data_IF_802383512679
#
_entry.id   IF_802383512679
#
_cell.length_a   1.000
_cell.length_b   1.000
_cell.length_c   1.000
_cell.angle_alpha   90.00
_cell.angle_beta   90.00
_cell.angle_gamma   90.00
#
_symmetry.space_group_name_H-M   'P 1'
#
loop_
_entity.id
_entity.type
_entity.pdbx_description
1 polymer ?
#
# COMPACT_ATOMS: atom_id res chain seq x y z
N UNK A 1 34.49 34.92 69.04
CA UNK A 1 35.25 34.05 69.09
C UNK A 1 34.94 32.89 67.60
N UNK A 2 35.87 32.93 67.04
CA UNK A 2 36.40 31.67 66.34
C UNK A 2 35.34 31.26 65.18
N UNK A 3 36.24 31.98 63.71
CA UNK A 3 35.35 30.77 62.75
C UNK A 3 36.43 29.79 62.72
N UNK A 4 35.76 28.27 61.87
CA UNK A 4 36.28 27.86 61.43
C UNK A 4 37.28 27.56 59.90
N UNK A 5 38.16 27.87 59.28
CA UNK A 5 38.91 27.63 58.06
C UNK A 5 38.21 26.33 57.47
N UNK A 6 37.84 25.85 56.61
CA UNK A 6 37.58 24.76 55.34
C UNK A 6 38.57 25.39 54.16
N UNK A 7 39.49 24.26 53.82
CA UNK A 7 40.35 24.17 52.59
C UNK A 7 40.19 24.81 51.48
N UNK A 8 40.54 25.25 50.89
CA UNK A 8 40.06 25.52 49.23
C UNK A 8 41.35 24.51 48.77
N UNK A 9 40.98 23.14 47.73
CA UNK A 9 41.26 22.70 47.14
C UNK A 9 41.10 23.19 45.38
N UNK A 10 42.00 23.92 45.10
CA UNK A 10 41.90 24.05 43.60
C UNK A 10 42.38 23.45 43.01
N UNK A 11 41.39 22.25 42.23
CA UNK A 11 41.71 21.72 40.75
C UNK A 11 41.51 22.35 39.58
N UNK A 12 42.36 22.70 39.24
CA UNK A 12 42.90 23.56 37.65
C UNK A 12 42.97 21.86 36.97
N UNK A 13 42.18 21.63 36.22
CA UNK A 13 42.17 21.07 35.20
C UNK A 13 41.47 21.08 33.68
N UNK A 14 42.62 21.56 33.14
CA UNK A 14 42.03 22.07 31.78
C UNK A 14 40.85 21.14 30.93
N UNK A 15 39.93 20.99 30.11
CA UNK A 15 39.41 20.54 29.46
C UNK A 15 38.72 19.29 29.52
N UNK A 16 37.78 18.82 29.58
CA UNK A 16 37.44 17.74 28.84
C UNK A 16 35.39 17.29 29.36
N UNK A 17 34.86 18.98 28.10
CA UNK A 17 34.14 18.25 28.16
C UNK A 17 33.65 17.41 27.34
N UNK A 18 33.06 15.80 28.21
CA UNK A 18 32.46 15.00 27.23
C UNK A 18 30.94 15.22 27.22
N UNK A 19 31.36 15.72 25.85
CA UNK A 19 29.22 16.21 25.30
C UNK A 19 29.32 14.49 25.11
N UNK A 20 28.21 13.78 25.62
CA UNK A 20 28.03 12.82 25.44
C UNK A 20 26.70 12.98 23.58
N UNK A 21 27.79 12.27 22.66
CA UNK A 21 27.28 12.59 21.43
C UNK A 21 26.93 10.73 21.03
N UNK A 22 25.82 10.18 21.66
CA UNK A 22 24.76 9.49 21.64
C UNK A 22 23.20 9.90 21.19
N UNK A 23 22.87 10.88 21.91
CA UNK A 23 21.57 10.84 21.56
C UNK A 23 21.67 11.78 20.20
N UNK A 24 22.49 12.71 19.69
CA UNK A 24 22.29 13.64 18.40
C UNK A 24 21.94 12.58 16.98
N UNK A 25 22.70 11.10 17.16
CA UNK A 25 22.49 10.36 16.08
C UNK A 25 21.34 9.75 15.60
N UNK A 26 20.72 9.69 16.89
CA UNK A 26 18.96 9.00 16.31
C UNK A 26 18.13 10.33 15.64
N UNK A 27 18.56 11.46 16.51
CA UNK A 27 17.34 13.03 16.27
C UNK A 27 17.67 13.15 14.68
N UNK A 28 19.06 13.56 14.33
CA UNK A 28 19.14 13.51 13.26
C UNK A 28 18.60 12.58 11.67
N UNK A 29 18.82 11.54 12.12
CA UNK A 29 18.23 10.20 10.94
C UNK A 29 16.65 10.07 11.12
N UNK A 30 15.99 10.31 12.34
CA UNK A 30 14.58 10.80 11.94
C UNK A 30 14.46 12.01 11.47
N UNK A 31 14.83 13.34 11.88
CA UNK A 31 14.67 14.52 10.83
C UNK A 31 14.88 14.11 8.92
N UNK A 32 15.75 13.39 9.03
CA UNK A 32 16.33 13.12 7.60
C UNK A 32 14.84 12.03 7.12
N UNK A 33 14.66 10.96 7.75
CA UNK A 33 13.71 10.20 7.22
C UNK A 33 12.52 10.85 6.91
N UNK A 34 11.96 11.94 8.10
CA UNK A 34 10.64 12.49 7.84
C UNK A 34 11.04 13.79 6.86
N UNK A 35 12.28 14.27 6.08
CA UNK A 35 12.90 15.03 5.14
C UNK A 35 12.14 13.95 4.01
N UNK A 36 12.70 13.19 3.76
CA UNK A 36 12.90 12.03 2.67
C UNK A 36 11.36 11.75 2.58
N UNK A 37 10.57 11.27 3.43
CA UNK A 37 9.10 11.02 2.88
C UNK A 37 8.41 11.92 2.16
N UNK A 38 8.58 13.19 3.06
CA UNK A 38 7.91 14.50 2.42
C UNK A 38 8.41 15.06 1.19
N UNK A 39 9.39 14.40 0.59
CA UNK A 39 10.15 15.02 -0.85
C UNK A 39 9.34 13.80 -1.49
N UNK A 40 9.37 12.25 -0.97
CA UNK A 40 8.49 11.17 -1.67
C UNK A 40 7.27 11.42 -1.79
N UNK A 41 6.55 11.79 -0.95
CA UNK A 41 5.31 12.76 -0.87
C UNK A 41 4.88 13.78 -2.48
N UNK A 42 5.68 14.24 -2.12
CA UNK A 42 5.88 15.63 -3.26
C UNK A 42 6.30 14.91 -4.70
N UNK A 43 7.25 14.07 -4.68
CA UNK A 43 7.05 13.27 -6.02
C UNK A 43 6.01 12.78 -6.96
N UNK A 44 5.01 12.38 -5.16
CA UNK A 44 4.07 11.22 -5.99
C UNK A 44 2.74 12.24 -6.53
N UNK A 45 2.96 13.93 -6.04
CA UNK A 45 2.22 14.56 -6.76
C UNK A 45 1.99 15.46 -8.01
N UNK A 46 3.37 15.85 -7.88
CA UNK A 46 4.34 16.73 -9.03
C UNK A 46 5.63 16.39 -9.97
N UNK A 47 5.86 15.02 -9.64
CA UNK A 47 6.74 14.58 -10.31
C UNK A 47 6.26 13.80 -12.02
N UNK A 48 7.47 13.04 -12.80
CA UNK A 48 7.58 12.59 -13.84
C UNK A 48 6.70 11.28 -13.29
N UNK A 49 6.41 10.06 -14.56
CA UNK A 49 6.64 9.04 -14.15
C UNK A 49 7.45 8.09 -13.31
N UNK A 50 8.83 8.25 -13.92
CA UNK A 50 10.08 7.67 -12.98
C UNK A 50 9.62 8.27 -11.71
N UNK A 51 9.50 9.84 -11.36
CA UNK A 51 9.91 10.30 -10.10
C UNK A 51 8.99 9.56 -9.33
N UNK A 52 7.75 9.21 -9.77
CA UNK A 52 6.44 8.96 -9.16
C UNK A 52 6.75 7.43 -8.66
N UNK A 53 7.20 6.52 -9.66
CA UNK A 53 7.21 5.37 -9.28
C UNK A 53 8.39 4.96 -8.32
N UNK A 54 9.88 6.01 -8.38
CA UNK A 54 11.01 6.07 -7.66
C UNK A 54 10.49 6.48 -5.98
N UNK A 55 9.44 6.85 -6.15
CA UNK A 55 8.60 7.72 -4.82
C UNK A 55 7.89 6.51 -3.92
N UNK A 56 7.20 5.82 -4.84
CA UNK A 56 6.27 4.57 -4.32
C UNK A 56 7.85 3.38 -3.67
N UNK A 57 8.63 3.26 -4.22
CA UNK A 57 9.80 2.25 -4.06
C UNK A 57 10.51 3.04 -3.03
N UNK A 58 10.80 4.32 -2.57
CA UNK A 58 11.20 5.08 -1.13
C UNK A 58 10.61 5.12 -0.35
N UNK A 59 8.96 4.93 -0.37
CA UNK A 59 8.37 4.99 0.86
C UNK A 59 8.13 3.50 1.14
N UNK A 60 7.76 2.72 0.03
CA UNK A 60 8.18 1.39 0.91
C UNK A 60 9.54 1.28 1.71
N UNK A 61 10.74 1.29 1.16
CA UNK A 61 11.64 1.26 1.57
C UNK A 61 11.99 1.77 2.99
N UNK A 62 11.63 3.18 3.52
CA UNK A 62 11.19 3.75 4.60
C UNK A 62 10.12 3.17 5.69
N UNK A 63 9.22 2.28 4.87
CA UNK A 63 8.58 1.79 5.62
C UNK A 63 7.09 3.03 6.25
N UNK A 64 7.08 4.20 5.68
CA UNK A 64 6.27 5.09 5.42
C UNK A 64 4.56 4.47 5.77
N UNK A 65 4.13 4.82 7.02
CA UNK A 65 2.78 4.18 6.72
C UNK A 65 1.79 5.75 6.96
N UNK A 66 2.49 6.91 7.23
CA UNK A 66 1.27 8.00 7.69
C UNK A 66 0.03 8.25 6.64
N UNK A 67 -0.63 9.45 7.14
CA UNK A 67 -1.92 9.40 6.62
C UNK A 67 -1.95 9.98 5.45
N UNK A 68 -0.45 11.25 5.12
CA UNK A 68 -0.14 11.85 3.79
C UNK A 68 0.27 10.55 3.15
N UNK A 69 0.86 9.54 3.86
CA UNK A 69 1.86 8.57 2.50
C UNK A 69 0.37 8.02 1.84
N UNK A 70 -0.56 7.58 2.95
CA UNK A 70 -1.95 6.72 1.96
C UNK A 70 -3.00 7.32 1.23
N UNK A 71 -2.89 9.00 1.28
CA UNK A 71 -3.42 10.19 0.44
C UNK A 71 -2.32 10.00 -0.87
N UNK A 72 -1.33 9.97 -0.46
CA UNK A 72 -0.33 10.22 -1.52
C UNK A 72 -0.56 8.83 -2.72
N UNK A 73 -0.43 7.69 -1.70
CA UNK A 73 -0.24 6.62 -2.78
C UNK A 73 -1.42 6.38 -3.65
N UNK A 74 -3.23 6.87 -2.81
CA UNK A 74 -4.01 6.62 -3.23
C UNK A 74 -4.18 7.23 -4.40
N UNK A 75 -3.40 9.08 -4.69
CA UNK A 75 -3.15 9.77 -5.77
C UNK A 75 -2.83 8.97 -6.52
N UNK A 76 -1.26 8.64 -6.43
CA UNK A 76 -0.65 7.66 -7.37
C UNK A 76 -1.44 6.35 -8.17
N UNK A 77 -2.16 5.99 -7.59
CA UNK A 77 -3.15 5.02 -7.79
C UNK A 77 -4.45 5.17 -8.77
N UNK A 78 -4.41 6.03 -9.02
CA UNK A 78 -5.46 7.39 -9.70
C UNK A 78 -5.00 7.93 -10.95
N UNK A 79 -3.39 7.93 -11.31
CA UNK A 79 -2.76 8.53 -11.93
C UNK A 79 -3.29 8.16 -14.02
N UNK A 80 -4.01 8.90 -14.59
CA UNK A 80 -4.31 9.08 -15.69
C UNK A 80 -5.70 8.16 -16.14
N UNK A 81 -6.44 7.97 -14.75
CA UNK A 81 -8.14 7.59 -14.36
C UNK A 81 -8.69 8.82 -14.04
N UNK A 82 -8.63 8.78 -13.02
CA UNK A 82 -9.29 9.88 -12.05
C UNK A 82 -8.78 11.07 -12.20
N UNK A 83 -6.95 11.19 -11.84
CA UNK A 83 -6.50 12.71 -12.07
C UNK A 83 -5.69 12.11 -13.39
N UNK A 84 -6.29 12.59 -14.78
CA UNK A 84 -6.27 12.79 -15.56
C UNK A 84 -5.56 14.29 -16.27
N UNK A 85 -4.23 14.34 -16.76
CA UNK A 85 -3.43 15.37 -17.39
C UNK A 85 -3.76 15.01 -18.88
N UNK A 86 -4.24 16.29 -19.82
CA UNK A 86 -4.52 15.92 -21.11
C UNK A 86 -3.64 16.85 -21.96
N UNK A 87 -2.55 16.45 -22.98
CA UNK A 87 -2.02 17.37 -23.80
C UNK A 87 -2.51 17.01 -25.22
N UNK A 88 -3.24 17.77 -26.33
CA UNK A 88 -3.58 17.60 -27.43
C UNK A 88 -4.53 16.34 -27.79
N UNK A 89 -5.88 16.31 -26.32
CA UNK A 89 -6.77 15.30 -26.55
C UNK A 89 -6.34 14.03 -25.87
N UNK A 90 -5.05 13.74 -25.96
CA UNK A 90 -4.44 12.34 -24.91
C UNK A 90 -3.85 12.33 -24.01
N UNK A 91 -4.37 11.58 -23.16
CA UNK A 91 -3.77 11.16 -22.01
C UNK A 91 -2.54 10.93 -21.66
N UNK A 92 -1.50 11.69 -21.03
CA UNK A 92 -0.26 12.40 -20.74
C UNK A 92 0.48 11.82 -19.56
N UNK A 93 -0.57 11.66 -18.53
CA UNK A 93 -0.08 10.22 -17.58
C UNK A 93 -0.74 9.06 -17.14
N UNK A 94 -0.82 8.26 -18.02
CA UNK A 94 -1.28 7.10 -18.07
C UNK A 94 -0.31 6.02 -17.34
N UNK A 95 -0.25 6.17 -16.47
CA UNK A 95 0.99 5.33 -15.73
C UNK A 95 0.86 4.24 -15.02
N UNK A 96 0.27 3.18 -15.84
CA UNK A 96 -0.10 2.03 -15.30
C UNK A 96 1.11 1.21 -14.28
N UNK A 97 2.00 1.45 -14.55
CA UNK A 97 3.41 0.73 -13.34
C UNK A 97 3.49 1.86 -12.23
N UNK A 98 3.06 3.13 -12.10
CA UNK A 98 2.76 3.87 -10.60
C UNK A 98 1.31 3.49 -10.18
N UNK A 99 0.20 3.17 -10.70
CA UNK A 99 -0.60 2.98 -10.09
C UNK A 99 -0.46 1.31 -9.36
N UNK A 100 -0.50 0.17 -10.48
CA UNK A 100 0.13 -1.03 -9.71
C UNK A 100 0.76 -0.97 -8.42
N UNK A 101 2.24 -0.47 -8.60
CA UNK A 101 3.02 -0.44 -7.01
C UNK A 101 2.29 0.35 -6.28
N UNK A 102 1.69 1.62 -6.68
CA UNK A 102 0.66 2.34 -5.39
C UNK A 102 0.15 1.69 -4.73
N UNK A 103 -0.93 0.54 -5.56
CA UNK A 103 -1.98 -0.42 -5.47
C UNK A 103 -1.42 -1.47 -4.38
N UNK A 104 0.26 -1.99 -4.90
CA UNK A 104 0.76 -3.17 -3.39
C UNK A 104 0.96 -2.50 -2.48
N UNK A 105 1.89 -1.02 -2.49
CA UNK A 105 2.02 -0.35 -1.14
C UNK A 105 0.82 -0.21 -0.26
N UNK A 106 0.15 0.21 -0.90
CA UNK A 106 -1.25 0.57 0.21
C UNK A 106 -1.96 -0.81 0.42
N UNK A 107 -1.69 -2.04 -0.01
CA UNK A 107 -2.20 -3.18 0.88
C UNK A 107 -1.34 -3.71 1.68
N UNK A 108 0.43 -3.50 1.54
CA UNK A 108 1.63 -3.57 2.72
C UNK A 108 1.49 -2.77 3.76
N UNK A 109 0.74 -1.26 3.63
CA UNK A 109 0.60 -0.59 4.38
C UNK A 109 -0.64 -0.95 5.50
N UNK A 110 -1.78 -1.48 4.80
CA UNK A 110 -2.54 -2.37 5.76
C UNK A 110 -3.49 -1.91 6.05
N UNK A 111 -4.19 -0.09 6.29
CA UNK A 111 -4.68 1.02 6.26
C UNK A 111 -6.16 0.72 5.16
N UNK A 112 -7.23 0.72 6.18
CA UNK A 112 -8.35 0.07 5.29
C UNK A 112 -8.95 1.54 4.73
N UNK A 113 -8.39 3.03 5.10
CA UNK A 113 -8.23 3.80 4.31
C UNK A 113 -8.31 3.69 3.01
N UNK A 114 -7.27 2.94 2.72
CA UNK A 114 -6.86 2.83 0.89
C UNK A 114 -8.31 2.12 0.14
N UNK A 115 -9.18 1.23 0.66
CA UNK A 115 -10.04 0.71 0.24
C UNK A 115 -10.99 1.35 -0.98
N UNK A 116 -11.72 2.17 -0.73
CA UNK A 116 -12.08 3.64 -1.46
C UNK A 116 -11.56 3.27 -2.53
N UNK A 117 -10.18 3.97 -2.87
CA UNK A 117 -9.33 4.28 -3.99
C UNK A 117 -8.99 2.54 -4.83
N UNK A 118 -8.68 1.03 -4.06
CA UNK A 118 -8.66 0.35 -4.57
C UNK A 118 -9.87 -0.09 -5.08
N UNK A 119 -10.85 -0.03 -4.35
CA UNK A 119 -12.37 -0.19 -5.05
C UNK A 119 -12.50 0.35 -6.30
N UNK A 120 -12.26 1.22 -6.35
CA UNK A 120 -12.02 2.06 -7.90
C UNK A 120 -11.38 1.55 -8.76
N UNK A 121 -9.35 1.10 -8.01
CA UNK A 121 -8.99 0.54 -9.88
C UNK A 121 -9.50 -0.37 -10.13
N UNK A 122 -10.09 -1.46 -9.03
CA UNK A 122 -10.51 -2.82 -9.09
C UNK A 122 -11.54 -3.38 -10.32
N UNK A 123 -12.72 -2.09 -9.85
CA UNK A 123 -13.45 -2.26 -11.13
C UNK A 123 -13.78 -1.32 -12.24
N UNK A 124 -12.77 -0.24 -12.30
CA UNK A 124 -12.51 0.81 -13.48
C UNK A 124 -11.43 0.94 -14.36
N UNK A 125 -9.73 0.06 -13.67
CA UNK A 125 -9.21 0.33 -14.26
C UNK A 125 -8.87 0.17 -15.81
N UNK A 126 -8.34 0.34 -16.87
CA UNK A 126 -8.39 0.02 -18.09
C UNK A 126 -7.56 -1.05 -17.80
N UNK A 127 -6.09 -1.14 -17.26
CA UNK A 127 -5.07 -2.11 -17.42
C UNK A 127 -5.18 -2.97 -16.26
N UNK A 128 -5.03 -4.19 -16.89
CA UNK A 128 -5.36 -5.71 -16.02
C UNK A 128 -4.26 -5.87 -14.70
N UNK A 129 -3.16 -5.49 -15.28
CA UNK A 129 -1.94 -5.50 -14.18
C UNK A 129 -2.44 -4.54 -13.34
N UNK A 130 -3.28 -3.45 -12.78
CA UNK A 130 -3.78 -2.87 -12.16
C UNK A 130 -4.46 -3.10 -11.27
N UNK A 131 -5.96 -3.77 -12.02
CA UNK A 131 -6.79 -4.67 -11.35
C UNK A 131 -6.22 -5.99 -10.54
N UNK A 132 -5.32 -6.08 -11.17
CA UNK A 132 -4.93 -7.58 -10.26
C UNK A 132 -3.96 -7.37 -8.69
N UNK A 133 -3.71 -6.08 -8.98
CA UNK A 133 -2.69 -5.56 -8.06
C UNK A 133 -3.41 -4.97 -6.68
N UNK A 134 -4.77 -4.18 -7.18
CA UNK A 134 -6.03 -4.05 -6.55
C UNK A 134 -6.80 -4.89 -5.83
N UNK A 135 -6.97 -5.88 -6.25
CA UNK A 135 -7.35 -7.44 -5.52
C UNK A 135 -6.92 -7.86 -4.72
N UNK A 136 -5.37 -7.88 -5.05
CA UNK A 136 -4.70 -8.86 -4.12
C UNK A 136 -4.20 -7.45 -2.83
N UNK A 137 -3.75 -6.11 -3.28
CA UNK A 137 -4.28 -5.57 -2.04
C UNK A 137 -5.28 -5.19 -0.86
N UNK A 138 -6.53 -5.65 -1.74
CA UNK A 138 -7.75 -5.39 -0.53
C UNK A 138 -7.78 -7.17 -0.47
N UNK A 139 -7.23 -8.10 -0.76
CA UNK A 139 -7.53 -9.50 0.30
C UNK A 139 -5.99 -9.29 1.06
N UNK A 140 -5.28 -8.75 0.93
CA UNK A 140 -4.06 -8.39 2.49
C UNK A 140 -4.75 -7.36 2.94
N UNK A 141 -5.32 -6.27 2.91
CA UNK A 141 -6.37 -5.76 4.27
C UNK A 141 -7.65 -6.56 4.82
N UNK A 142 -8.09 -7.53 4.22
CA UNK A 142 -8.64 -8.89 4.76
C UNK A 142 -9.98 -8.18 5.58
N UNK A 143 -10.38 -7.23 4.67
CA UNK A 143 -11.95 -6.50 5.43
C UNK A 143 -13.78 -7.44 4.78
N UNK A 144 -14.09 -7.97 5.79
CA UNK A 144 -14.90 -8.74 5.10
C UNK A 144 -15.72 -8.12 4.37
N UNK A 145 -16.33 -6.88 4.47
CA UNK A 145 -16.69 -5.61 3.21
C UNK A 145 -16.25 -5.68 2.02
N UNK A 146 -14.87 -6.12 1.67
CA UNK A 146 -14.54 -6.67 0.71
C UNK A 146 -14.86 -7.33 -0.43
N UNK A 147 -15.11 -8.45 0.42
CA UNK A 147 -15.97 -10.23 -0.48
C UNK A 147 -16.79 -9.47 -1.16
N UNK A 148 -17.75 -8.69 -0.97
CA UNK A 148 -18.56 -8.02 -1.92
C UNK A 148 -18.46 -7.65 -3.06
N UNK A 149 -17.30 -6.90 -3.09
CA UNK A 149 -17.03 -5.89 -3.71
C UNK A 149 -16.02 -6.73 -4.93
N UNK A 150 -15.58 -8.00 -4.28
CA UNK A 150 -14.17 -8.47 -5.04
C UNK A 150 -15.59 -9.74 -6.17
N UNK A 151 -17.04 -10.31 -5.17
CA UNK A 151 -17.69 -11.33 -6.24
C UNK A 151 -18.39 -10.15 -6.96
N UNK A 152 -18.40 -9.19 -6.97
CA UNK A 152 -19.24 -8.04 -7.83
C UNK A 152 -18.21 -8.11 -8.78
N UNK A 153 -17.12 -8.03 -8.94
CA UNK A 153 -16.61 -7.56 -10.22
C UNK A 153 -16.10 -9.25 -10.44
N UNK A 154 -16.21 -10.42 -10.22
CA UNK A 154 -15.86 -11.81 -10.68
C UNK A 154 -17.61 -11.79 -11.48
N UNK A 155 -18.45 -11.54 -11.06
CA UNK A 155 -20.45 -11.98 -11.51
C UNK A 155 -19.71 -10.61 -13.07
N UNK A 156 -19.58 -9.55 -13.36
CA UNK A 156 -18.99 -8.49 -14.16
C UNK A 156 -18.06 -9.25 -15.22
N UNK A 157 -17.09 -9.88 -14.89
CA UNK A 157 -16.15 -10.62 -15.94
C UNK A 157 -16.31 -11.43 -16.77
N UNK A 158 -15.67 -11.37 -17.90
CA UNK A 158 -15.86 -12.43 -18.58
C UNK A 158 -15.37 -13.81 -18.27
N UNK A 159 -16.34 -14.36 -18.73
CA UNK A 159 -15.85 -16.02 -17.99
C UNK A 159 -15.61 -16.71 -18.96
N UNK A 160 -15.34 -16.68 -20.23
CA UNK A 160 -14.70 -17.24 -21.61
C UNK A 160 -13.11 -17.58 -21.34
N UNK A 161 -12.77 -16.63 -20.31
CA UNK A 161 -11.18 -17.00 -20.32
C UNK A 161 -10.63 -15.85 -20.48
N UNK A 162 -10.87 -14.27 -20.78
CA UNK A 162 -10.27 -12.98 -20.98
C UNK A 162 -9.65 -12.61 -19.64
N UNK A 163 -10.66 -12.57 -18.31
CA UNK A 163 -10.38 -12.34 -17.26
C UNK A 163 -10.30 -13.23 -16.11
N UNK A 164 -9.85 -14.32 -16.53
CA UNK A 164 -9.28 -15.43 -16.00
C UNK A 164 -8.18 -14.70 -14.81
N UNK A 165 -7.62 -14.07 -15.22
CA UNK A 165 -6.27 -13.74 -14.09
C UNK A 165 -7.09 -12.77 -13.16
N UNK A 166 -7.87 -12.42 -13.70
CA UNK A 166 -8.62 -10.94 -12.63
C UNK A 166 -9.62 -11.89 -11.30
N UNK A 167 -10.05 -13.07 -11.98
CA UNK A 167 -11.15 -13.55 -11.67
C UNK A 167 -10.70 -14.68 -10.62
N UNK A 168 -9.53 -14.93 -10.90
CA UNK A 168 -8.70 -16.22 -10.13
C UNK A 168 -8.13 -14.99 -8.69
N UNK A 169 -6.98 -13.77 -9.57
CA UNK A 169 -7.26 -12.92 -8.12
C UNK A 169 -7.81 -12.42 -6.82
N UNK A 170 -8.95 -12.45 -7.50
CA UNK A 170 -10.29 -11.98 -6.70
C UNK A 170 -10.72 -13.04 -6.07
N UNK A 171 -10.69 -14.26 -6.33
CA UNK A 171 -10.73 -15.76 -5.58
C UNK A 171 -9.91 -15.88 -4.57
N UNK A 172 -8.62 -15.48 -4.70
CA UNK A 172 -7.43 -15.67 -4.31
C UNK A 172 -7.93 -14.68 -2.55
N UNK A 173 -7.97 -13.24 -2.86
CA UNK A 173 -8.29 -12.35 -1.96
C UNK A 173 -9.67 -12.62 -1.46
N UNK A 174 -10.46 -13.35 -1.89
CA UNK A 174 -11.73 -13.68 -0.94
C UNK A 174 -11.43 -14.90 -0.22
N UNK A 175 -10.35 -15.54 -0.43
CA UNK A 175 -9.75 -16.90 -0.07
C UNK A 175 -8.28 -16.17 1.47
N UNK A 176 -8.41 -15.38 1.35
CA UNK A 176 -7.30 -14.60 2.18
C UNK A 176 -8.35 -14.07 3.37
N UNK A 177 -9.09 -13.36 3.03
CA UNK A 177 -10.18 -12.14 3.96
C UNK A 177 -10.70 -13.90 4.36
N UNK A 178 -10.99 -14.57 3.99
CA UNK A 178 -12.06 -15.75 4.76
C UNK A 178 -13.50 -15.35 5.17
N UNK A 179 -13.70 -16.07 5.90
CA UNK A 179 -14.91 -15.73 7.09
C UNK A 179 -16.30 -17.13 6.26
N UNK A 180 -17.18 -16.59 6.68
CA UNK A 180 -18.32 -17.58 6.30
C UNK A 180 -18.88 -16.98 5.11
N UNK A 181 -18.67 -15.50 5.06
CA UNK A 181 -19.01 -15.20 3.58
C UNK A 181 -18.07 -15.24 2.06
N UNK A 182 -16.69 -15.08 2.46
CA UNK A 182 -15.73 -15.95 1.98
C UNK A 182 -16.21 -16.90 1.33
N UNK A 183 -16.26 -18.04 2.17
CA UNK A 183 -16.48 -19.61 2.00
C UNK A 183 -17.48 -19.87 1.43
N UNK A 184 -18.88 -18.87 1.90
CA UNK A 184 -20.39 -18.93 0.64
C UNK A 184 -19.95 -18.84 -0.47
N UNK A 185 -19.20 -17.22 -0.91
CA UNK A 185 -18.70 -16.94 -2.20
C UNK A 185 -17.76 -17.79 -3.14
N UNK A 186 -16.90 -18.40 -2.60
CA UNK A 186 -16.07 -19.91 -3.05
C UNK A 186 -16.72 -21.27 -3.65
N UNK A 187 -17.90 -21.08 -2.83
CA UNK A 187 -18.83 -22.49 -2.86
C UNK A 187 -19.84 -22.40 -4.05
N UNK A 188 -20.35 -20.92 -4.27
CA UNK A 188 -20.81 -19.97 -5.66
C UNK A 188 -20.27 -20.25 -6.93
N UNK A 189 -18.67 -19.98 -6.62
CA UNK A 189 -18.01 -20.22 -7.91
C UNK A 189 -17.88 -21.52 -8.26
N UNK A 190 -17.70 -22.46 -7.59
CA UNK A 190 -17.44 -23.95 -7.81
C UNK A 190 -18.92 -24.75 -8.36
N UNK A 191 -20.07 -24.04 -8.17
CA UNK A 191 -21.51 -24.24 -8.29
C UNK A 191 -21.91 -23.09 -9.92
N UNK A 192 -20.97 -22.23 -9.55
CA UNK A 192 -21.31 -21.59 -11.55
C UNK A 192 -20.93 -22.45 -12.50
N UNK A 193 -20.89 -21.54 -13.45
CA UNK A 193 -20.29 -21.68 -14.99
C UNK A 193 -18.91 -20.96 -15.23
N UNK A 194 -18.08 -21.22 -14.28
CA UNK A 194 -16.80 -20.71 -14.56
C UNK A 194 -15.81 -21.92 -15.62
N UNK A 195 -14.85 -21.79 -16.24
CA UNK A 195 -13.57 -22.43 -16.47
C UNK A 195 -13.19 -23.59 -15.32
N UNK A 196 -12.83 -24.26 -15.50
CA UNK A 196 -11.96 -25.68 -14.54
C UNK A 196 -11.01 -25.14 -14.05
N UNK A 197 -9.91 -24.09 -14.68
CA UNK A 197 -9.20 -23.14 -13.77
C UNK A 197 -9.59 -22.38 -12.44
N UNK A 198 -10.64 -21.76 -12.82
CA UNK A 198 -11.71 -20.68 -11.68
C UNK A 198 -11.61 -21.74 -10.67
N UNK A 199 -12.63 -23.22 -11.13
CA UNK A 199 -13.15 -23.32 -10.08
C UNK A 199 -12.04 -23.98 -9.26
N UNK A 200 -10.95 -24.31 -9.78
CA UNK A 200 -9.68 -25.22 -9.24
C UNK A 200 -8.99 -23.97 -8.01
N UNK A 201 -9.03 -22.77 -8.62
CA UNK A 201 -8.52 -21.65 -8.08
C UNK A 201 -9.25 -21.98 -6.47
N UNK A 202 -10.69 -21.66 -6.46
CA UNK A 202 -11.73 -21.50 -5.79
C UNK A 202 -11.73 -22.68 -4.67
N UNK A 203 -11.66 -23.56 -5.14
CA UNK A 203 -11.47 -25.39 -4.46
C UNK A 203 -9.91 -24.93 -3.81
N UNK A 204 -8.89 -24.73 -3.54
CA UNK A 204 -7.69 -24.38 -3.19
C UNK A 204 -7.68 -23.57 -1.98
N UNK A 205 -8.44 -22.60 -2.75
CA UNK A 205 -9.03 -21.08 -1.22
C UNK A 205 -9.25 -22.19 -0.37
N UNK A 206 -10.86 -22.57 -0.82
CA UNK A 206 -11.36 -23.00 0.67
C UNK A 206 -11.10 -24.04 1.13
N UNK A 207 -9.72 -24.80 0.90
CA UNK A 207 -9.04 -25.51 2.00
C UNK A 207 -8.03 -25.03 2.92
N UNK A 208 -7.77 -23.44 2.97
CA UNK A 208 -7.08 -22.52 3.32
C UNK A 208 -7.67 -21.10 4.46
N UNK A 209 -9.16 -21.66 3.95
CA UNK A 209 -9.94 -20.14 4.65
C UNK A 209 -9.86 -20.40 6.00
N UNK A 210 -9.54 -18.78 6.32
CA UNK A 210 -9.56 -18.14 7.34
C UNK A 210 -10.64 -18.38 8.39
N UNK A 211 -10.92 -19.05 9.74
CA UNK A 211 -12.19 -18.39 9.88
C UNK A 211 -12.42 -17.96 11.03
#
# INVERSE_FOLDING_TARGET
>A
MKKPMILVILFSILGFSITWSQENGGQNILDQDNTREQDYIKLLYEGSQEDMLAAVAGLSELGSKGDNVIEALVFGLQQGTLHVKREYGKVTNDFSDVRAASAKLLGEIGDPRALPGLYIALRYDHDPHVKNSAAHAIGILGRNESIEHLARTIKAADTSGADDKLIISCIEAIGEIGGPDGFRTLVEILRGDYRQIVKMAARVMLKKIPW
#
